data_IF_173386420517
#
_entry.id   IF_173386420517
#
_cell.length_a   1.000
_cell.length_b   1.000
_cell.length_c   1.000
_cell.angle_alpha   90.00
_cell.angle_beta   90.00
_cell.angle_gamma   90.00
#
_symmetry.space_group_name_H-M   'P 1'
#
loop_
_entity.id
_entity.type
_entity.pdbx_description
1 polymer ?
#
# COMPACT_ATOMS: atom_id res chain seq x y z
N UNK A 1 -9.21 1.56 31.53
CA UNK A 1 -9.49 3.02 30.47
C UNK A 1 -8.23 4.21 31.06
N UNK A 2 -7.17 3.98 30.01
CA UNK A 2 -5.80 4.71 29.79
C UNK A 2 -6.22 5.25 29.07
N UNK A 3 -6.64 6.73 28.64
CA UNK A 3 -6.81 7.38 27.02
C UNK A 3 -5.37 7.44 26.96
N UNK A 4 -4.90 6.98 25.98
CA UNK A 4 -3.19 6.88 25.35
C UNK A 4 -3.95 8.41 24.39
N UNK A 5 -3.36 9.62 24.88
CA UNK A 5 -3.37 10.50 24.21
C UNK A 5 -1.91 10.03 22.76
N UNK A 6 -2.95 9.62 22.00
CA UNK A 6 -2.17 9.28 20.34
C UNK A 6 -1.52 11.19 20.28
N UNK A 7 -0.34 11.50 20.39
CA UNK A 7 -0.12 12.67 19.68
C UNK A 7 -0.48 12.63 18.06
N UNK A 8 -1.94 13.37 17.54
CA UNK A 8 -1.69 13.43 16.11
C UNK A 8 -0.55 13.67 15.48
N UNK A 9 -0.39 12.78 14.58
CA UNK A 9 0.71 13.42 13.89
C UNK A 9 0.16 14.47 13.21
N UNK A 10 1.87 15.34 13.52
CA UNK A 10 1.95 16.63 13.28
C UNK A 10 1.91 16.67 11.56
N UNK A 11 0.87 17.44 11.46
CA UNK A 11 0.46 18.07 9.57
C UNK A 11 1.56 19.08 9.30
N UNK A 12 2.54 19.42 8.68
CA UNK A 12 3.37 19.84 7.92
C UNK A 12 2.00 21.62 7.49
N UNK A 13 2.86 22.80 7.82
CA UNK A 13 1.97 23.86 7.38
C UNK A 13 2.38 23.35 5.45
N UNK A 14 0.52 23.76 4.80
CA UNK A 14 0.84 23.55 3.28
C UNK A 14 1.20 24.07 2.56
N UNK A 15 1.80 25.23 3.05
CA UNK A 15 2.62 26.88 2.42
C UNK A 15 4.31 26.14 2.81
N UNK A 16 4.58 24.37 2.27
CA UNK A 16 6.01 23.80 2.40
C UNK A 16 6.95 24.07 1.39
N UNK A 17 6.22 24.15 -0.33
CA UNK A 17 6.70 24.19 -1.13
C UNK A 17 5.92 25.81 -2.35
N UNK A 18 7.24 26.29 -2.52
CA UNK A 18 7.25 27.02 -4.00
C UNK A 18 7.58 27.19 -4.90
N UNK A 19 7.03 27.13 -5.74
CA UNK A 19 6.52 26.70 -7.59
C UNK A 19 8.01 27.32 -7.50
N UNK A 20 8.71 27.58 -8.89
CA UNK A 20 9.91 27.83 -9.61
C UNK A 20 9.73 29.27 -9.77
N UNK A 21 9.66 30.57 -9.13
CA UNK A 21 8.74 31.59 -9.36
C UNK A 21 8.57 32.39 -9.15
N UNK A 22 7.48 31.62 -7.34
CA UNK A 22 6.58 32.08 -6.56
C UNK A 22 7.33 32.86 -5.64
N UNK A 23 7.32 34.38 -5.31
CA UNK A 23 8.28 34.54 -3.85
C UNK A 23 7.66 34.34 -2.18
N UNK A 24 7.70 33.08 -1.88
CA UNK A 24 7.86 32.75 -0.49
C UNK A 24 8.58 32.20 -0.45
N UNK A 25 8.19 32.03 1.26
CA UNK A 25 9.11 31.08 2.00
C UNK A 25 8.56 30.13 2.77
N UNK A 26 9.53 28.63 2.23
CA UNK A 26 8.70 27.26 2.68
C UNK A 26 9.19 27.79 4.56
N UNK A 27 7.53 26.73 4.61
CA UNK A 27 6.81 26.87 6.35
C UNK A 27 6.86 25.42 6.79
N UNK A 28 7.96 24.89 7.76
CA UNK A 28 7.98 23.73 8.06
C UNK A 28 7.39 23.43 9.24
N UNK A 29 6.96 24.65 9.99
CA UNK A 29 5.71 24.59 11.16
C UNK A 29 4.73 23.76 10.57
N UNK A 30 4.14 23.30 12.26
CA UNK A 30 2.50 22.56 12.28
C UNK A 30 1.49 23.25 12.04
N UNK A 31 1.03 22.87 10.93
CA UNK A 31 -0.41 23.84 10.87
C UNK A 31 -1.71 23.16 11.92
N UNK A 32 -2.62 24.20 12.34
CA UNK A 32 -3.86 23.95 12.62
C UNK A 32 -4.59 24.38 12.12
N UNK A 33 -4.64 25.65 11.09
CA UNK A 33 -6.05 26.30 10.32
C UNK A 33 -5.92 25.52 9.35
N UNK A 34 -7.30 25.01 8.55
CA UNK A 34 -7.42 24.34 7.79
C UNK A 34 -7.87 25.49 6.41
N UNK A 35 -7.98 25.72 5.47
CA UNK A 35 -8.60 26.28 4.57
C UNK A 35 -10.09 26.29 4.63
N UNK A 36 -10.56 27.47 4.63
CA UNK A 36 -12.24 27.59 5.18
C UNK A 36 -12.98 27.51 3.89
N UNK A 37 -12.38 27.62 2.77
CA UNK A 37 -13.02 27.30 1.32
C UNK A 37 -13.43 25.76 0.53
N UNK A 38 -12.27 24.74 1.35
CA UNK A 38 -11.97 23.73 0.94
C UNK A 38 -12.15 22.39 1.47
N UNK A 39 -11.33 22.69 3.04
CA UNK A 39 -10.86 22.35 4.20
C UNK A 39 -10.06 20.82 3.59
N UNK A 40 -9.62 21.09 2.66
CA UNK A 40 -8.54 20.18 1.61
C UNK A 40 -7.34 20.05 2.48
N UNK A 41 -6.41 21.43 2.75
CA UNK A 41 -5.31 21.79 3.38
C UNK A 41 -5.11 22.61 4.59
N UNK A 42 -3.85 22.55 5.29
CA UNK A 42 -4.35 23.15 6.86
C UNK A 42 -2.99 24.32 6.61
N UNK A 43 -2.53 25.17 7.46
CA UNK A 43 -1.71 26.14 7.89
C UNK A 43 -1.51 26.53 8.72
N UNK A 44 0.11 26.94 9.27
CA UNK A 44 0.07 27.62 10.39
C UNK A 44 -0.70 29.04 10.92
N UNK A 45 -0.49 29.47 9.79
CA UNK A 45 -0.94 30.77 10.10
C UNK A 45 -1.24 31.51 8.67
N UNK A 46 -2.57 32.56 8.53
CA UNK A 46 -3.06 33.59 7.39
C UNK A 46 -2.07 33.85 6.20
N UNK A 47 -0.64 34.21 6.84
CA UNK A 47 -0.07 34.80 5.76
C UNK A 47 0.25 33.39 4.67
N UNK A 48 1.08 31.98 5.40
CA UNK A 48 1.65 31.03 5.02
C UNK A 48 -0.17 30.83 3.85
N UNK A 49 -1.16 30.89 4.28
CA UNK A 49 -1.63 30.70 3.31
C UNK A 49 -2.42 31.79 2.21
N UNK A 50 -2.23 33.26 2.44
CA UNK A 50 -2.15 34.02 1.30
C UNK A 50 -0.56 33.77 0.42
N UNK A 51 0.20 33.01 0.93
CA UNK A 51 1.65 32.94 0.07
C UNK A 51 1.66 31.41 -0.71
N UNK A 52 0.52 30.49 0.33
CA UNK A 52 0.22 29.94 -1.09
C UNK A 52 -0.61 29.39 -1.81
N UNK A 53 -1.50 31.02 -2.05
CA UNK A 53 -2.85 31.01 -2.53
C UNK A 53 -2.78 30.45 -4.07
N UNK A 54 -1.95 31.19 -4.41
CA UNK A 54 -1.54 31.27 -5.92
C UNK A 54 -1.55 29.56 -6.49
N UNK A 55 -0.93 28.54 -6.04
CA UNK A 55 -0.96 27.51 -6.43
C UNK A 55 -2.41 26.92 -5.94
N UNK A 56 -2.72 26.90 -4.79
CA UNK A 56 -3.70 25.91 -3.87
C UNK A 56 -5.29 26.78 -4.52
N UNK A 57 -5.33 27.82 -5.21
CA UNK A 57 -6.61 28.25 -5.68
C UNK A 57 -7.42 27.47 -7.01
N UNK A 58 -6.40 26.50 -7.78
CA UNK A 58 -7.29 25.72 -8.88
C UNK A 58 -7.40 24.62 -8.31
N UNK A 59 -6.99 24.40 -7.20
CA UNK A 59 -7.77 23.40 -6.37
C UNK A 59 -8.91 23.43 -5.57
N UNK A 60 -9.00 24.66 -4.87
CA UNK A 60 -10.27 25.16 -4.16
C UNK A 60 -10.95 25.87 -4.90
N UNK A 61 -10.48 25.75 -6.30
CA UNK A 61 -12.23 26.95 -6.71
C UNK A 61 -12.22 25.84 -7.86
N UNK A 62 -11.84 24.61 -8.17
CA UNK A 62 -11.78 23.20 -8.93
C UNK A 62 -13.15 22.77 -9.33
N UNK A 63 -14.16 22.80 -10.78
CA UNK A 63 -15.17 22.79 -10.86
C UNK A 63 -15.84 21.81 -10.36
N UNK A 64 -14.41 20.29 -9.70
CA UNK A 64 -15.14 19.44 -9.11
C UNK A 64 -15.64 19.57 -7.53
N UNK A 65 -15.01 20.75 -6.99
CA UNK A 65 -15.42 21.54 -5.64
C UNK A 65 -17.22 21.87 -5.72
N UNK A 66 -18.10 21.85 -6.86
CA UNK A 66 -19.00 22.02 -7.04
C UNK A 66 -19.89 21.40 -7.31
N UNK A 67 -20.62 21.26 -5.47
CA UNK A 67 -22.26 20.29 -5.76
C UNK A 67 -23.35 20.12 -6.71
N UNK A 68 -23.18 21.21 -8.20
CA UNK A 68 -23.91 20.86 -9.34
C UNK A 68 -23.06 20.33 -10.41
N UNK A 69 -21.81 20.42 -10.02
CA UNK A 69 -21.37 19.81 -11.14
C UNK A 69 -22.16 18.10 -11.54
N UNK A 70 -21.59 18.09 -12.95
CA UNK A 70 -22.02 16.81 -13.68
C UNK A 70 -21.09 16.18 -14.71
N UNK A 71 -20.87 14.89 -14.68
CA UNK A 71 -20.47 14.02 -16.01
C UNK A 71 -20.59 15.28 -17.16
N UNK A 72 -19.38 14.90 -18.11
CA UNK A 72 -19.64 15.39 -19.32
C UNK A 72 -21.10 14.80 -19.94
N UNK A 73 -20.78 13.60 -20.35
CA UNK A 73 -21.73 12.72 -21.00
C UNK A 73 -23.32 13.35 -20.38
N UNK A 74 -23.64 13.34 -19.10
CA UNK A 74 -24.57 13.83 -19.07
C UNK A 74 -25.33 15.60 -19.28
N UNK A 75 -24.19 16.58 -19.35
CA UNK A 75 -23.93 17.66 -19.62
C UNK A 75 -24.23 17.29 -21.17
N UNK A 76 -23.84 16.64 -22.06
CA UNK A 76 -24.16 17.30 -23.22
C UNK A 76 -25.27 16.15 -24.00
N UNK A 77 -26.06 15.69 -23.06
CA UNK A 77 -26.76 14.28 -23.06
C UNK A 77 -26.18 13.29 -24.17
N UNK A 78 -25.34 13.25 -23.84
CA UNK A 78 -24.55 12.14 -24.45
C UNK A 78 -24.93 10.47 -24.14
N UNK A 79 -24.97 9.73 -24.43
CA UNK A 79 -24.95 8.15 -24.49
C UNK A 79 -23.62 8.03 -23.69
N UNK A 80 -23.44 7.02 -22.55
CA UNK A 80 -21.83 7.46 -21.77
C UNK A 80 -21.78 6.13 -22.68
N UNK A 81 -19.81 5.69 -22.89
CA UNK A 81 -18.85 4.74 -23.48
C UNK A 81 -19.17 3.72 -22.63
N UNK A 82 -19.41 3.65 -21.61
CA UNK A 82 -19.73 2.16 -20.32
C UNK A 82 -21.57 1.17 -20.95
N UNK A 83 -22.39 2.35 -21.89
CA UNK A 83 -23.35 1.84 -21.92
C UNK A 83 -23.20 1.69 -23.15
N UNK A 84 -23.31 -0.13 -23.98
CA UNK A 84 -23.09 -0.13 -25.00
C UNK A 84 -24.35 -1.85 -24.95
N UNK A 85 -25.03 -1.20 -26.94
CA UNK A 85 -26.13 -2.26 -27.11
C UNK A 85 -25.71 -3.58 -27.06
N UNK A 86 -26.24 -4.68 -26.81
CA UNK A 86 -26.15 -6.15 -26.78
C UNK A 86 -25.71 -6.35 -27.56
N UNK A 87 -25.84 -5.93 -29.18
CA UNK A 87 -25.57 -6.46 -30.14
C UNK A 87 -24.22 -5.66 -30.64
N UNK A 88 -23.32 -5.48 -30.13
CA UNK A 88 -22.12 -4.74 -30.09
C UNK A 88 -21.37 -6.19 -30.94
N UNK A 89 -20.93 -6.99 -31.92
CA UNK A 89 -20.18 -8.10 -32.05
C UNK A 89 -18.83 -8.68 -31.18
N UNK A 90 -18.12 -6.99 -31.33
CA UNK A 90 -16.90 -7.23 -29.93
C UNK A 90 -17.23 -7.73 -28.47
N UNK A 91 -18.31 -8.32 -28.38
CA UNK A 91 -18.80 -8.61 -27.18
C UNK A 91 -19.08 -10.43 -26.98
N UNK A 92 -17.90 -11.04 -26.77
CA UNK A 92 -18.29 -12.38 -26.62
C UNK A 92 -19.28 -12.00 -25.09
N UNK A 93 -19.70 -13.50 -24.68
CA UNK A 93 -20.89 -13.46 -23.56
C UNK A 93 -20.18 -12.29 -22.07
N UNK A 94 -19.31 -11.47 -22.23
CA UNK A 94 -19.03 -10.76 -21.22
C UNK A 94 -19.77 -9.22 -20.77
N UNK A 95 -20.20 -9.48 -19.65
CA UNK A 95 -21.34 -8.11 -19.33
C UNK A 95 -20.79 -6.67 -19.75
N UNK A 96 -20.97 -5.83 -20.05
CA UNK A 96 -20.69 -4.75 -20.56
C UNK A 96 -20.23 -3.65 -19.19
N UNK A 97 -21.03 -4.13 -17.96
CA UNK A 97 -20.16 -3.68 -16.68
C UNK A 97 -18.88 -4.23 -16.35
N UNK A 98 -18.06 -5.24 -17.13
CA UNK A 98 -16.76 -5.98 -16.88
C UNK A 98 -15.43 -5.42 -17.62
N UNK A 99 -15.80 -4.19 -18.15
CA UNK A 99 -14.96 -3.80 -19.34
C UNK A 99 -13.37 -3.07 -18.46
N UNK A 100 -12.68 -4.22 -18.34
CA UNK A 100 -11.08 -3.94 -17.47
C UNK A 100 -10.59 -3.05 -18.84
N UNK A 101 -10.21 -1.78 -18.17
CA UNK A 101 -8.93 -1.12 -18.32
C UNK A 101 -7.50 -1.04 -17.15
N UNK A 102 -6.03 -1.22 -18.21
CA UNK A 102 -5.29 -1.38 -17.18
C UNK A 102 -4.81 -3.16 -16.99
N UNK A 103 -4.16 -3.50 -16.05
CA UNK A 103 -3.83 -4.67 -15.48
C UNK A 103 -4.66 -5.35 -13.95
N UNK A 104 -4.90 -7.07 -14.46
CA UNK A 104 -5.39 -7.21 -13.15
C UNK A 104 -4.33 -7.68 -12.01
N UNK A 105 -3.77 -6.67 -11.64
CA UNK A 105 -3.29 -6.94 -10.25
C UNK A 105 -4.12 -6.08 -9.64
N UNK A 106 -4.02 -6.67 -8.30
CA UNK A 106 -4.29 -6.44 -6.94
C UNK A 106 -3.71 -5.89 -5.59
N UNK A 107 -2.44 -5.20 -6.03
CA UNK A 107 -1.40 -4.95 -5.14
C UNK A 107 -2.01 -3.79 -4.00
N UNK A 108 -3.18 -3.28 -4.06
CA UNK A 108 -4.02 -2.24 -2.65
C UNK A 108 -4.87 -3.44 -2.52
N UNK A 109 -5.02 -4.82 -2.59
CA UNK A 109 -5.69 -5.78 -2.91
C UNK A 109 -7.17 -5.23 -3.47
N UNK A 110 -8.72 -5.72 -2.79
CA UNK A 110 -9.68 -5.71 -3.33
C UNK A 110 -11.13 -5.59 -2.45
N UNK A 111 -10.39 -5.63 -1.24
CA UNK A 111 -11.43 -6.02 -0.26
C UNK A 111 -11.21 -5.28 1.39
N UNK A 112 -11.76 -4.08 2.48
CA UNK A 112 -11.39 -3.84 3.30
C UNK A 112 -10.62 -4.73 4.02
N UNK A 113 -9.75 -4.05 4.93
CA UNK A 113 -8.88 -4.23 5.83
C UNK A 113 -10.32 -5.43 7.17
N UNK A 114 -9.63 -6.64 7.41
CA UNK A 114 -10.33 -7.42 8.20
C UNK A 114 -9.74 -8.23 9.00
N UNK A 115 -9.78 -8.01 10.83
CA UNK A 115 -9.52 -8.47 11.58
C UNK A 115 -9.88 -10.00 11.62
N UNK A 116 -9.02 -10.73 11.18
CA UNK A 116 -9.77 -12.76 11.01
C UNK A 116 -9.92 -12.92 12.68
N UNK A 117 -8.93 -12.58 13.50
CA UNK A 117 -9.50 -13.33 15.17
C UNK A 117 -10.69 -12.57 15.43
N UNK A 118 -11.07 -11.52 15.57
CA UNK A 118 -11.89 -10.49 15.64
C UNK A 118 -12.58 -11.27 17.22
N UNK A 119 -11.36 -11.19 18.35
CA UNK A 119 -11.34 -11.82 19.60
C UNK A 119 -12.63 -11.48 20.64
N UNK A 120 -13.58 -10.65 20.59
CA UNK A 120 -14.34 -10.54 21.19
C UNK A 120 -16.27 -10.87 20.50
N UNK A 121 -15.78 -11.78 19.36
CA UNK A 121 -16.84 -12.32 18.38
C UNK A 121 -16.84 -13.56 18.29
N UNK A 122 -15.45 -13.91 17.45
CA UNK A 122 -15.35 -15.21 17.07
C UNK A 122 -14.27 -16.19 18.67
N UNK A 123 -13.29 -15.73 18.65
CA UNK A 123 -12.37 -16.94 19.14
C UNK A 123 -12.62 -16.66 21.35
N UNK A 124 -13.43 -15.76 21.81
CA UNK A 124 -14.15 -15.75 23.08
C UNK A 124 -12.87 -14.57 23.98
N UNK A 125 -12.96 -14.43 25.35
CA UNK A 125 -11.84 -13.13 25.96
C UNK A 125 -10.70 -14.33 26.09
N UNK A 126 -10.29 -15.53 26.02
CA UNK A 126 -9.83 -16.52 26.40
C UNK A 126 -9.01 -16.78 25.01
N UNK A 127 -8.25 -15.86 24.81
CA UNK A 127 -7.34 -16.60 23.86
C UNK A 127 -6.43 -17.57 23.37
N UNK A 128 -5.96 -18.57 22.71
CA UNK A 128 -4.92 -19.53 22.99
C UNK A 128 -3.63 -18.82 23.18
N UNK A 129 -2.90 -19.68 24.17
CA UNK A 129 -1.43 -19.67 24.01
C UNK A 129 -0.99 -19.49 22.70
N UNK A 130 -1.01 -20.31 21.60
CA UNK A 130 -0.50 -19.98 20.22
C UNK A 130 -1.63 -20.03 19.09
N UNK A 131 -1.43 -18.66 18.49
CA UNK A 131 -2.56 -18.99 17.34
C UNK A 131 -1.70 -19.18 16.30
N UNK A 132 -2.45 -19.83 15.27
CA UNK A 132 -1.88 -20.17 14.30
C UNK A 132 -3.03 -19.78 13.13
N UNK A 133 -2.62 -18.36 11.81
CA UNK A 133 -3.39 -17.95 11.35
C UNK A 133 -2.77 -18.17 9.97
N UNK A 134 -3.77 -18.53 8.57
CA UNK A 134 -3.98 -19.27 7.78
C UNK A 134 -4.46 -17.74 6.48
N UNK A 135 -3.68 -17.15 5.60
CA UNK A 135 -4.25 -16.05 4.83
C UNK A 135 -3.72 -16.90 3.46
N UNK A 136 -4.65 -17.97 2.83
CA UNK A 136 -4.34 -19.27 1.93
C UNK A 136 -3.91 -17.65 0.55
N UNK A 137 -4.89 -16.61 0.40
CA UNK A 137 -4.55 -15.94 -0.90
C UNK A 137 -4.64 -14.58 -0.40
N UNK A 138 -3.23 -14.06 0.30
CA UNK A 138 -3.23 -13.18 0.86
C UNK A 138 -3.80 -11.38 0.39
N UNK A 139 -3.59 -11.05 -1.01
CA UNK A 139 -3.37 -10.30 -1.77
C UNK A 139 -2.40 -9.42 -1.46
N UNK A 140 -2.52 -8.77 -0.18
CA UNK A 140 -1.69 -8.04 0.95
C UNK A 140 -1.83 -8.24 2.05
N UNK A 141 -1.10 -7.29 2.76
CA UNK A 141 -0.65 -8.07 4.31
C UNK A 141 -1.72 -6.87 5.13
N UNK A 142 -3.01 -6.30 4.47
CA UNK A 142 -3.37 -5.41 5.34
C UNK A 142 -4.60 -6.46 6.68
N UNK A 143 -4.70 -7.58 6.35
CA UNK A 143 -5.59 -8.64 7.38
C UNK A 143 -4.27 -9.11 8.10
N UNK A 144 -3.20 -9.42 8.19
CA UNK A 144 -2.15 -9.71 8.94
C UNK A 144 -2.02 -8.42 9.83
N UNK A 145 -1.32 -7.23 9.32
CA UNK A 145 -1.69 -6.14 10.05
C UNK A 145 -3.16 -5.57 10.69
N UNK A 146 -4.35 -5.78 10.59
CA UNK A 146 -5.36 -5.63 11.62
C UNK A 146 -5.35 -6.52 12.26
N UNK A 147 -5.28 -7.99 11.68
CA UNK A 147 -5.60 -8.84 13.06
C UNK A 147 -4.58 -8.87 14.07
N UNK A 148 -2.97 -8.58 13.74
CA UNK A 148 -2.20 -8.45 15.09
C UNK A 148 -2.46 -7.09 15.44
N UNK A 149 -2.52 -6.19 15.30
CA UNK A 149 -3.12 -4.34 15.49
C UNK A 149 -4.28 -4.80 16.84
N UNK A 150 -5.52 -5.46 16.50
CA UNK A 150 -6.55 -5.72 17.11
C UNK A 150 -5.61 -6.62 18.51
N UNK A 151 -5.42 -7.72 18.28
CA UNK A 151 -5.05 -8.36 19.75
C UNK A 151 -4.87 -7.50 20.52
N UNK A 152 -5.74 -8.03 21.93
CA UNK A 152 -5.56 -8.01 23.13
C UNK A 152 -4.29 -7.35 23.48
N UNK A 153 -3.90 -5.46 24.36
CA UNK A 153 -2.47 -5.69 24.09
C UNK A 153 -1.87 -6.52 26.10
N UNK A 154 -2.95 -7.55 26.41
CA UNK A 154 -2.52 -8.40 27.62
C UNK A 154 -2.15 -9.71 26.85
N UNK A 155 -2.32 -9.77 25.62
CA UNK A 155 -1.76 -11.38 24.41
C UNK A 155 -0.45 -11.31 24.79
N UNK A 156 0.21 -12.33 24.80
CA UNK A 156 1.30 -12.32 25.21
C UNK A 156 1.74 -13.93 24.67
N UNK A 157 0.77 -15.00 24.28
CA UNK A 157 0.98 -15.67 23.31
C UNK A 157 1.53 -15.88 22.02
N UNK A 158 2.07 -16.85 21.27
CA UNK A 158 2.75 -17.08 20.00
C UNK A 158 1.80 -16.94 19.19
N UNK A 159 2.66 -16.26 17.51
CA UNK A 159 1.56 -16.21 16.62
C UNK A 159 2.35 -16.59 15.54
N UNK A 160 1.75 -17.75 15.10
CA UNK A 160 2.33 -18.13 13.58
C UNK A 160 1.45 -17.69 12.32
N UNK A 161 2.24 -17.28 11.48
CA UNK A 161 1.06 -16.61 10.55
C UNK A 161 1.31 -17.26 8.93
N UNK A 162 0.58 -18.00 8.45
CA UNK A 162 0.92 -18.11 7.00
C UNK A 162 0.20 -17.67 5.84
N UNK A 163 1.60 -17.20 5.35
CA UNK A 163 0.88 -16.09 4.01
C UNK A 163 1.41 -16.33 2.81
N UNK A 164 0.45 -16.44 1.85
CA UNK A 164 0.38 -17.34 0.65
C UNK A 164 -0.12 -15.86 -0.58
N UNK A 165 0.35 -16.30 -1.59
CA UNK A 165 -0.48 -16.08 -2.85
C UNK A 165 0.67 -16.89 -4.19
N UNK A 166 -0.11 -16.71 -4.95
CA UNK A 166 -0.03 -17.46 -6.13
C UNK A 166 0.73 -15.98 -7.50
N UNK A 167 0.79 -15.09 -6.95
CA UNK A 167 0.96 -13.42 -7.83
C UNK A 167 2.54 -13.45 -7.41
N UNK A 168 3.35 -14.01 -7.90
CA UNK A 168 4.91 -13.25 -7.11
C UNK A 168 4.75 -11.78 -6.87
N UNK A 169 4.35 -10.89 -7.66
CA UNK A 169 4.68 -9.83 -6.91
C UNK A 169 4.16 -9.06 -6.20
N UNK A 170 2.92 -10.43 -5.43
CA UNK A 170 2.44 -9.76 -4.37
C UNK A 170 3.43 -10.78 -3.10
N UNK A 171 4.02 -11.63 -2.92
CA UNK A 171 4.65 -12.35 -2.14
C UNK A 171 5.73 -11.69 -1.88
N UNK A 172 6.53 -11.25 -3.20
CA UNK A 172 7.27 -9.87 -3.34
C UNK A 172 7.38 -8.96 -2.78
N UNK A 173 6.23 -8.16 -2.54
CA UNK A 173 5.69 -7.19 -1.63
C UNK A 173 4.91 -7.16 -0.30
N UNK A 174 4.25 -8.26 -0.21
CA UNK A 174 4.46 -8.88 1.39
C UNK A 174 5.54 -9.10 2.01
N UNK A 175 6.44 -9.70 1.27
CA UNK A 175 7.91 -10.41 2.39
C UNK A 175 8.60 -8.83 2.62
N UNK A 176 8.62 -8.04 1.31
CA UNK A 176 9.12 -6.80 1.68
C UNK A 176 8.85 -5.59 2.54
N UNK A 177 7.29 -5.56 3.07
CA UNK A 177 6.66 -4.89 3.90
C UNK A 177 7.10 -5.48 5.21
N UNK A 178 6.98 -6.64 5.02
CA UNK A 178 7.51 -7.40 6.55
C UNK A 178 8.71 -7.38 6.72
N UNK A 179 9.31 -7.60 6.09
CA UNK A 179 11.06 -7.06 6.05
C UNK A 179 11.46 -5.92 6.88
N UNK A 180 10.71 -4.77 6.26
CA UNK A 180 10.40 -3.23 6.76
C UNK A 180 10.50 -2.99 8.13
N UNK A 181 9.36 -3.72 8.90
CA UNK A 181 8.39 -3.70 9.87
C UNK A 181 9.79 -4.35 10.90
N UNK A 182 10.61 -5.34 10.46
CA UNK A 182 11.26 -6.11 11.03
C UNK A 182 12.90 -5.87 11.11
N UNK A 183 13.16 -5.24 10.19
CA UNK A 183 14.42 -4.21 10.19
C UNK A 183 14.93 -2.86 10.37
N UNK A 184 13.63 -1.93 10.68
CA UNK A 184 13.76 -0.43 10.65
C UNK A 184 12.44 -0.24 12.33
N UNK A 185 13.25 1.00 12.68
CA UNK A 185 12.15 1.55 13.61
C UNK A 185 11.08 1.66 13.75
N UNK A 186 10.13 1.13 14.44
CA UNK A 186 8.51 1.22 14.55
C UNK A 186 7.86 2.55 13.85
N UNK A 187 8.36 3.72 13.65
CA UNK A 187 8.26 4.79 13.17
C UNK A 187 9.05 5.12 11.63
N UNK A 188 10.37 4.67 11.86
CA UNK A 188 10.45 4.84 10.10
C UNK A 188 10.00 3.52 9.40
N UNK A 189 10.00 2.33 9.95
CA UNK A 189 9.41 1.07 8.97
C UNK A 189 8.02 1.61 8.51
N UNK A 190 7.43 2.33 9.37
CA UNK A 190 5.24 2.90 9.12
C UNK A 190 6.03 3.72 7.51
N UNK A 191 6.36 4.89 7.91
CA UNK A 191 7.25 5.88 7.17
C UNK A 191 7.50 5.39 5.43
N UNK A 192 8.54 4.53 5.39
CA UNK A 192 8.83 3.17 4.30
C UNK A 192 7.35 2.81 4.02
N UNK A 193 7.20 1.60 4.61
CA UNK A 193 5.85 0.82 4.26
C UNK A 193 4.91 1.58 3.71
N UNK A 194 4.46 2.24 3.88
CA UNK A 194 3.05 3.27 3.17
C UNK A 194 3.16 3.69 1.73
N UNK A 195 4.88 4.14 1.98
CA UNK A 195 5.08 4.63 0.16
C UNK A 195 5.72 3.56 -0.54
N UNK A 196 6.02 2.26 -0.40
CA UNK A 196 5.97 1.36 -0.68
C UNK A 196 4.79 0.33 -1.30
N UNK A 197 4.11 0.79 -0.14
CA UNK A 197 2.34 0.09 -0.37
C UNK A 197 1.62 0.74 -1.07
N UNK A 198 1.67 1.76 -0.88
CA UNK A 198 0.44 2.71 -1.37
C UNK A 198 0.72 3.90 -2.58
N UNK A 199 1.67 4.47 -2.78
CA UNK A 199 2.58 5.00 -3.81
C UNK A 199 3.40 4.61 -5.12
N UNK A 200 2.66 5.19 -5.58
CA UNK A 200 3.55 4.95 -7.17
C UNK A 200 4.48 5.71 -7.22
N UNK A 201 5.04 6.83 -6.67
CA UNK A 201 6.61 6.83 -6.45
C UNK A 201 6.74 7.08 -4.81
N UNK A 202 8.21 7.16 -4.35
CA UNK A 202 8.84 7.05 -3.30
C UNK A 202 10.01 8.29 -3.13
N UNK A 203 10.40 8.23 -1.81
CA UNK A 203 11.03 8.78 -1.65
C UNK A 203 12.93 8.26 -2.06
N UNK A 204 13.98 9.03 -2.56
CA UNK A 204 15.40 8.49 -2.91
C UNK A 204 15.85 7.84 -1.65
N UNK A 205 15.60 8.68 -0.54
CA UNK A 205 15.91 8.20 1.01
C UNK A 205 15.37 6.77 1.51
N UNK A 206 13.80 6.78 1.06
CA UNK A 206 13.41 4.93 1.29
C UNK A 206 13.24 4.31 0.61
N UNK A 207 14.23 4.72 -0.78
CA UNK A 207 14.46 3.25 -2.24
C UNK A 207 15.91 2.74 -1.57
N UNK A 208 16.94 3.74 -0.82
CA UNK A 208 17.93 3.74 -0.62
C UNK A 208 17.94 2.97 0.65
N UNK A 209 17.36 2.99 1.82
CA UNK A 209 17.49 2.62 3.06
C UNK A 209 17.17 0.68 2.64
N UNK A 210 15.95 0.77 1.68
CA UNK A 210 15.74 -1.00 1.42
C UNK A 210 16.53 -1.43 1.18
N UNK A 211 17.57 -0.74 0.04
CA UNK A 211 18.71 -1.04 -1.12
C UNK A 211 20.04 -1.36 0.08
N UNK A 212 20.25 -0.71 0.88
CA UNK A 212 21.34 -0.92 2.29
C UNK A 212 20.92 -1.89 3.08
N UNK A 213 20.22 -1.87 3.85
CA UNK A 213 19.33 -3.15 4.78
C UNK A 213 18.36 -4.41 4.25
N UNK A 214 17.72 -4.55 3.45
CA UNK A 214 17.41 -5.61 3.20
C UNK A 214 17.97 -5.96 1.55
N UNK A 215 17.98 -5.79 0.56
CA UNK A 215 18.22 -5.69 -0.89
C UNK A 215 19.83 -7.23 -0.82
N UNK A 216 20.41 -6.78 0.58
CA UNK A 216 21.70 -7.83 0.63
C UNK A 216 21.60 -8.88 1.32
N UNK A 217 20.65 -8.81 1.86
CA UNK A 217 19.92 -9.89 2.73
C UNK A 217 19.32 -11.30 1.80
N UNK A 218 19.12 -10.15 0.61
CA UNK A 218 18.31 -11.22 -0.61
C UNK A 218 19.25 -11.59 -1.39
N UNK A 219 20.34 -10.95 -1.93
CA UNK A 219 21.23 -11.11 -2.68
C UNK A 219 22.28 -12.41 -2.52
N UNK A 220 22.33 -12.43 -1.00
CA UNK A 220 23.09 -13.42 0.34
C UNK A 220 22.07 -14.46 -0.22
N UNK A 221 21.26 -14.95 -0.47
CA UNK A 221 20.00 -16.03 -0.98
C UNK A 221 20.38 -16.38 -2.18
N UNK A 222 20.22 -15.32 -2.82
CA UNK A 222 20.29 -15.52 -4.83
C UNK A 222 21.47 -16.33 -4.70
N UNK A 223 23.13 -15.75 -4.76
CA UNK A 223 23.86 -16.17 -4.44
C UNK A 223 24.09 -17.91 -4.05
N UNK A 224 23.88 -18.09 -2.81
CA UNK A 224 24.00 -19.53 -2.09
C UNK A 224 22.82 -20.58 -3.28
N UNK A 225 21.67 -20.19 -3.83
CA UNK A 225 21.17 -20.71 -4.31
C UNK A 225 21.28 -21.03 -6.00
N UNK A 226 22.65 -19.93 -6.64
CA UNK A 226 22.66 -19.62 -8.10
C UNK A 226 22.97 -20.95 -8.66
N UNK A 227 23.10 -22.10 -8.58
CA UNK A 227 23.16 -23.60 -8.77
C UNK A 227 21.97 -24.41 -9.20
N UNK A 228 21.12 -23.54 -8.22
CA UNK A 228 19.65 -24.67 -8.01
C UNK A 228 18.79 -24.62 -9.65
N UNK A 229 18.26 -25.49 -9.59
CA UNK A 229 17.00 -25.54 -10.56
C UNK A 229 15.96 -24.22 -10.97
N UNK A 230 15.73 -23.96 -11.52
CA UNK A 230 14.79 -22.33 -11.55
C UNK A 230 13.47 -22.70 -10.73
N UNK A 231 13.26 -24.28 -11.03
CA UNK A 231 11.93 -24.36 -10.57
C UNK A 231 11.98 -24.95 -9.03
N UNK A 232 13.39 -25.35 -8.64
CA UNK A 232 13.33 -25.73 -7.06
C UNK A 232 13.32 -24.61 -6.17
N UNK A 233 12.65 -25.19 -4.95
CA UNK A 233 11.81 -24.09 -3.99
C UNK A 233 13.09 -23.98 -3.32
N UNK A 234 13.36 -23.26 -2.46
CA UNK A 234 14.22 -22.52 -2.00
C UNK A 234 13.43 -22.26 -0.94
N UNK A 235 14.04 -22.08 0.66
CA UNK A 235 13.23 -21.65 1.72
C UNK A 235 14.82 -20.63 2.70
N UNK A 236 14.48 -19.68 2.86
CA UNK A 236 15.31 -18.93 3.64
C UNK A 236 14.63 -18.65 4.82
N UNK A 237 14.67 -18.59 6.16
CA UNK A 237 14.73 -18.10 7.72
C UNK A 237 15.80 -16.87 8.03
N UNK A 238 14.78 -15.64 8.40
CA UNK A 238 15.70 -14.53 9.14
C UNK A 238 15.07 -14.86 10.60
N UNK A 239 15.88 -14.19 11.47
CA UNK A 239 15.43 -14.60 13.04
C UNK A 239 16.02 -12.78 13.06
N UNK A 240 14.91 -12.34 14.01
CA UNK A 240 15.07 -11.12 14.84
C UNK A 240 14.45 -11.16 16.27
N UNK A 241 15.53 -11.58 16.81
CA UNK A 241 15.43 -12.25 18.73
C UNK A 241 13.99 -12.72 18.71
N UNK A 242 12.93 -12.63 19.39
CA UNK A 242 11.94 -13.76 19.22
C UNK A 242 10.84 -14.00 17.88
N UNK A 243 11.38 -13.05 16.81
CA UNK A 243 10.61 -13.00 15.42
C UNK A 243 11.23 -13.31 14.38
N UNK A 244 10.32 -14.45 13.56
CA UNK A 244 11.28 -14.87 12.74
C UNK A 244 10.36 -14.81 11.61
N UNK A 245 10.64 -15.02 10.18
CA UNK A 245 10.17 -14.55 8.94
C UNK A 245 11.13 -15.60 7.96
N UNK A 246 10.32 -16.47 7.37
CA UNK A 246 10.56 -17.54 6.46
C UNK A 246 9.97 -17.31 5.18
N UNK A 247 10.71 -17.12 3.94
CA UNK A 247 10.47 -17.30 2.72
C UNK A 247 10.87 -18.10 1.71
N UNK A 248 9.49 -18.84 1.35
CA UNK A 248 9.72 -19.89 -0.04
C UNK A 248 9.04 -19.85 -1.01
N UNK A 249 10.01 -19.63 -1.60
CA UNK A 249 10.14 -19.14 -3.80
C UNK A 249 10.47 -20.04 -4.52
N UNK A 250 10.14 -20.54 -5.55
CA UNK A 250 10.81 -21.19 -6.42
C UNK A 250 12.07 -19.98 -6.59
N UNK A 251 13.57 -20.98 -7.02
CA UNK A 251 14.43 -20.38 -7.22
C UNK A 251 14.40 -19.03 -8.31
N UNK A 252 13.73 -19.46 -9.73
CA UNK A 252 13.61 -18.29 -10.32
C UNK A 252 12.81 -16.82 -9.84
N UNK A 253 11.96 -17.47 -8.80
CA UNK A 253 11.34 -15.53 -7.83
C UNK A 253 12.65 -15.64 -6.89
N UNK A 254 13.17 -16.49 -6.51
CA UNK A 254 14.45 -15.59 -5.55
C UNK A 254 15.56 -14.69 -6.67
N UNK A 255 15.42 -15.55 -7.95
CA UNK A 255 16.39 -14.76 -8.70
C UNK A 255 15.89 -13.14 -9.21
N UNK A 256 14.82 -12.91 -9.14
CA UNK A 256 13.67 -11.87 -9.63
C UNK A 256 13.54 -11.01 -8.82
N UNK A 257 13.53 -11.57 -7.54
CA UNK A 257 13.31 -10.67 -6.10
C UNK A 257 14.04 -9.41 -5.78
N UNK A 258 15.50 -9.83 -6.41
CA UNK A 258 16.42 -7.90 -6.14
C UNK A 258 15.82 -7.11 -6.98
N UNK A 259 14.91 -7.35 -8.21
CA UNK A 259 14.57 -5.98 -9.30
C UNK A 259 13.49 -5.18 -8.29
N UNK A 260 13.05 -5.97 -7.69
CA UNK A 260 11.62 -4.81 -6.75
C UNK A 260 12.58 -4.18 -5.53
N UNK A 261 13.69 -3.72 -5.32
CA UNK A 261 14.70 -2.62 -5.04
C UNK A 261 14.88 -2.39 -5.79
N UNK A 262 14.84 -2.33 -7.36
CA UNK A 262 15.91 -1.41 -8.17
C UNK A 262 14.62 -0.79 -9.25
N UNK A 263 14.61 0.59 -9.77
CA UNK A 263 13.96 1.24 -10.60
C UNK A 263 14.25 0.55 -11.94
N UNK A 264 13.27 0.22 -12.97
CA UNK A 264 14.08 -0.32 -14.43
C UNK A 264 14.83 0.37 -14.96
N UNK A 265 15.68 0.41 -15.47
CA UNK A 265 16.74 0.51 -16.43
C UNK A 265 15.58 1.27 -17.64
N UNK A 266 16.54 2.62 -17.83
CA UNK A 266 15.62 3.75 -18.80
C UNK A 266 14.00 4.07 -18.49
N UNK A 267 13.41 3.91 -17.07
CA UNK A 267 12.19 4.06 -16.88
C UNK A 267 12.95 5.79 -15.70
N UNK A 268 12.40 6.78 -16.49
CA UNK A 268 12.25 7.87 -15.39
C UNK A 268 11.21 8.54 -14.81
N UNK A 269 11.02 9.32 -13.86
CA UNK A 269 9.62 9.75 -12.92
C UNK A 269 8.99 10.49 -13.87
N UNK A 270 9.28 10.52 -15.00
CA UNK A 270 7.95 11.21 -16.15
C UNK A 270 7.75 10.48 -16.87
N UNK A 271 8.55 8.99 -17.32
CA UNK A 271 7.93 8.22 -18.05
C UNK A 271 6.67 7.41 -17.43
N UNK A 272 7.35 6.75 -16.40
CA UNK A 272 6.86 6.14 -15.21
C UNK A 272 5.14 7.35 -14.80
N UNK A 273 5.16 8.53 -14.75
CA UNK A 273 4.13 9.41 -14.20
C UNK A 273 3.26 8.81 -15.62
N UNK A 274 3.44 8.77 -16.88
CA UNK A 274 2.94 9.08 -18.21
C UNK A 274 2.24 7.85 -18.43
N UNK A 275 2.95 6.37 -17.79
CA UNK A 275 2.64 5.15 -18.50
C UNK A 275 1.19 4.70 -17.18
N UNK A 276 1.74 5.32 -15.99
CA UNK A 276 0.29 5.53 -15.17
C UNK A 276 -0.82 6.03 -15.35
N UNK A 277 -0.51 7.77 -16.01
CA UNK A 277 -1.63 8.48 -16.27
C UNK A 277 -2.50 7.77 -17.83
N UNK A 278 -1.99 7.25 -18.51
CA UNK A 278 -2.39 6.42 -19.40
C UNK A 278 -3.66 5.55 -19.03
N UNK A 279 -3.31 4.84 -18.04
CA UNK A 279 -4.42 3.97 -17.44
C UNK A 279 -5.08 4.27 -16.39
N UNK A 280 -4.62 5.04 -15.73
CA UNK A 280 -5.85 5.91 -14.57
C UNK A 280 -6.47 6.95 -14.62
N UNK A 281 -6.17 7.79 -15.70
CA UNK A 281 -6.46 8.86 -16.51
C UNK A 281 -6.70 8.62 -18.09
N UNK A 282 -7.12 7.76 -18.93
CA UNK A 282 -7.34 7.01 -20.11
C UNK A 282 -8.44 7.99 -20.23
N UNK A 283 -8.02 8.65 -22.07
CA UNK A 283 -9.21 9.12 -21.85
C UNK A 283 -10.44 8.64 -22.59
N UNK A 284 -10.55 7.33 -23.50
CA UNK A 284 -11.52 6.47 -23.87
C UNK A 284 -11.77 5.70 -22.56
N UNK A 285 -11.84 6.24 -20.96
CA UNK A 285 -12.47 5.86 -19.80
C UNK A 285 -13.11 6.80 -19.22
N UNK A 286 -12.96 7.89 -19.90
CA UNK A 286 -13.74 9.34 -19.12
C UNK A 286 -14.94 9.20 -18.82
N UNK A 287 -15.40 8.67 -19.32
CA UNK A 287 -17.50 8.56 -18.86
C UNK A 287 -17.45 7.92 -17.49
N UNK A 288 -16.28 6.36 -17.90
CA UNK A 288 -16.16 5.73 -16.16
C UNK A 288 -15.25 6.25 -15.16
N UNK A 289 -15.07 6.98 -15.09
CA UNK A 289 -14.16 8.32 -14.30
C UNK A 289 -14.57 9.10 -13.18
N UNK A 290 -15.92 9.87 -14.58
CA UNK A 290 -17.12 10.53 -14.66
C UNK A 290 -18.17 10.42 -13.50
N UNK A 291 -18.47 8.80 -14.02
CA UNK A 291 -19.26 7.92 -12.92
C UNK A 291 -19.01 7.97 -11.54
N UNK A 292 -18.22 7.41 -11.66
CA UNK A 292 -17.33 7.04 -10.32
C UNK A 292 -16.92 8.39 -9.07
N UNK A 293 -16.64 9.47 -10.16
CA UNK A 293 -16.85 10.86 -9.46
C UNK A 293 -18.01 11.34 -9.28
N UNK A 294 -18.70 11.50 -9.82
CA UNK A 294 -20.61 11.79 -9.66
C UNK A 294 -20.87 11.38 -8.55
N UNK A 295 -20.26 9.91 -7.71
CA UNK A 295 -20.91 9.50 -6.35
C UNK A 295 -20.11 9.81 -5.33
N UNK A 296 -19.07 10.54 -5.32
CA UNK A 296 -17.72 11.06 -4.44
C UNK A 296 -18.68 12.59 -3.85
N UNK A 297 -18.28 12.87 -2.52
CA UNK A 297 -18.38 14.24 -2.27
C UNK A 297 -17.81 15.47 -3.12
N UNK A 298 -17.79 17.02 -3.00
CA UNK A 298 -17.33 17.69 -3.82
C UNK A 298 -15.66 17.41 -3.69
N UNK A 299 -15.35 17.48 -2.52
CA UNK A 299 -13.85 18.19 -2.49
C UNK A 299 -12.89 16.25 -2.20
N UNK A 300 -13.61 15.56 -2.37
CA UNK A 300 -13.35 13.73 -2.48
C UNK A 300 -12.65 13.36 -3.94
N UNK A 301 -13.52 13.99 -4.60
CA UNK A 301 -13.75 14.22 -6.09
C UNK A 301 -12.39 14.69 -6.79
N UNK A 302 -11.38 15.97 -6.47
CA UNK A 302 -10.32 16.37 -6.35
C UNK A 302 -9.29 15.82 -5.52
N UNK A 303 -9.47 15.30 -4.36
CA UNK A 303 -8.58 14.39 -3.79
C UNK A 303 -8.27 13.08 -4.63
N UNK A 304 -9.21 12.77 -5.41
CA UNK A 304 -9.14 11.57 -6.21
C UNK A 304 -8.39 11.67 -7.52
N UNK A 305 -8.77 12.67 -8.32
CA UNK A 305 -8.28 13.50 -9.47
C UNK A 305 -6.64 13.53 -9.02
N UNK A 306 -6.15 14.31 -8.00
CA UNK A 306 -4.91 14.22 -7.57
C UNK A 306 -4.09 13.12 -7.38
N UNK A 307 -4.69 12.15 -6.93
CA UNK A 307 -4.01 10.76 -6.49
C UNK A 307 -4.17 9.85 -7.88
N UNK A 308 -5.07 10.18 -8.93
CA UNK A 308 -4.73 9.38 -9.88
C UNK A 308 -3.49 9.94 -10.91
N UNK A 309 -3.34 11.59 -10.53
CA UNK A 309 -2.60 12.15 -11.36
C UNK A 309 -1.03 12.31 -10.85
N UNK A 310 -0.83 12.31 -9.54
CA UNK A 310 0.37 11.51 -9.05
C UNK A 310 0.64 10.81 -8.37
N UNK A 311 -0.50 10.07 -8.17
CA UNK A 311 -0.10 8.81 -7.84
C UNK A 311 0.56 8.38 -6.04
N UNK A 312 0.30 9.62 -5.54
CA UNK A 312 1.33 8.92 -4.54
C UNK A 312 0.08 9.72 -2.72
N UNK A 313 0.22 8.49 -2.31
CA UNK A 313 -0.84 8.46 -0.67
C UNK A 313 -0.31 9.23 0.09
N UNK A 314 -0.35 10.44 0.35
CA UNK A 314 -0.33 11.53 1.23
C UNK A 314 -1.01 12.94 1.56
N UNK A 315 -1.11 13.40 2.79
CA UNK A 315 -2.20 14.72 3.17
C UNK A 315 -2.25 15.76 1.37
N UNK A 316 -3.48 16.16 1.49
CA UNK A 316 -3.22 16.70 0.53
C UNK A 316 -2.33 18.35 -0.26
N UNK A 317 -2.06 18.67 1.17
CA UNK A 317 -1.31 19.78 1.06
C UNK A 317 0.37 19.69 1.70
N UNK A 318 0.36 18.28 1.74
CA UNK A 318 1.96 18.07 1.59
C UNK A 318 2.63 18.22 0.17
N UNK A 319 3.82 18.17 0.28
CA UNK A 319 4.94 18.39 -0.62
C UNK A 319 5.11 17.07 -1.10
N UNK A 320 4.84 16.75 -2.76
CA UNK A 320 5.08 15.92 -3.82
C UNK A 320 6.40 15.75 -4.07
N UNK A 321 7.82 16.81 -3.94
CA UNK A 321 8.45 17.21 -4.53
C UNK A 321 9.60 16.13 -4.51
N UNK A 322 10.13 15.26 -2.85
CA UNK A 322 10.96 14.72 -3.13
C UNK A 322 10.52 13.20 -3.39
N UNK A 323 9.26 12.61 -3.58
CA UNK A 323 8.44 11.58 -4.80
C UNK A 323 8.98 11.38 -5.85
N UNK A 324 10.08 11.02 -6.24
CA UNK A 324 11.25 11.49 -7.41
C UNK A 324 11.15 9.57 -8.15
N UNK A 325 11.34 8.50 -7.20
CA UNK A 325 11.58 7.48 -7.45
C UNK A 325 10.65 6.55 -7.83
N UNK A 326 10.30 6.00 -9.23
CA UNK A 326 9.38 5.25 -8.85
C UNK A 326 9.23 3.99 -8.50
N UNK A 327 7.98 3.93 -7.94
CA UNK A 327 8.24 2.94 -6.92
C UNK A 327 8.37 1.10 -7.80
N UNK A 328 9.63 1.01 -7.55
CA UNK A 328 10.06 -0.63 -8.05
C UNK A 328 9.06 -1.66 -7.99
N UNK A 329 8.32 -1.57 -6.97
CA UNK A 329 7.35 -2.67 -6.21
C UNK A 329 5.79 -2.11 -7.16
N UNK A 330 5.97 -1.27 -8.05
CA UNK A 330 4.80 -1.03 -8.71
C UNK A 330 5.40 -0.82 -10.27
N UNK A 331 6.50 -0.73 -10.36
CA UNK A 331 7.12 -0.71 -11.90
C UNK A 331 7.97 -1.81 -12.02
N UNK A 332 7.75 -2.51 -12.44
CA UNK A 332 8.11 -4.28 -12.94
C UNK A 332 8.21 -3.91 -14.50
N UNK A 333 7.75 -2.99 -15.35
CA UNK A 333 7.68 -2.84 -16.66
C UNK A 333 7.80 -1.59 -16.86
N UNK A 334 8.95 -0.97 -18.45
CA UNK A 334 8.47 0.52 -18.45
C UNK A 334 7.09 0.75 -19.15
N UNK A 335 6.50 -0.15 -18.89
CA UNK A 335 5.07 -0.15 -20.76
C UNK A 335 4.56 -0.11 -19.81
N UNK A 336 4.10 -0.35 -18.88
CA UNK A 336 1.94 -0.54 -18.36
C UNK A 336 2.42 -0.15 -16.96
N UNK A 337 1.39 0.38 -16.76
CA UNK A 337 0.98 -0.07 -14.98
C UNK A 337 0.14 -0.69 -14.48
N UNK A 338 0.40 -1.65 -13.09
CA UNK A 338 0.07 -3.29 -13.18
C UNK A 338 -1.54 -3.40 -12.82
N UNK A 339 -2.13 -1.68 -12.49
CA UNK A 339 -3.36 -2.06 -11.71
C UNK A 339 -4.63 -1.99 -12.85
N UNK A 340 -5.48 -1.54 -12.64
CA UNK A 340 -6.75 -1.45 -13.27
C UNK A 340 -6.72 -0.11 -12.79
N UNK A 341 -7.19 0.81 -13.88
CA UNK A 341 -7.94 2.12 -14.14
C UNK A 341 -8.48 2.61 -12.66
N UNK A 342 -9.98 1.93 -11.98
CA UNK A 342 -10.63 1.96 -11.17
C UNK A 342 -9.78 1.40 -9.71
N UNK A 343 -8.52 1.06 -9.48
CA UNK A 343 -7.64 0.54 -8.30
C UNK A 343 -7.52 1.89 -7.44
N UNK A 344 -7.73 2.03 -6.47
CA UNK A 344 -8.18 2.91 -5.23
C UNK A 344 -7.72 2.65 -3.41
N UNK A 345 -6.48 3.19 -3.21
CA UNK A 345 -6.26 2.57 -1.41
C UNK A 345 -7.27 3.28 -0.60
N UNK A 346 -7.93 3.31 -1.05
CA UNK A 346 -9.57 3.79 -0.33
C UNK A 346 -10.59 2.52 -0.10
N UNK A 347 -10.39 1.90 -0.93
CA UNK A 347 -10.73 0.41 -1.03
C UNK A 347 -10.36 -0.95 0.21
N UNK A 348 -8.52 -0.39 0.56
CA UNK A 348 -8.17 -1.43 1.57
C UNK A 348 -8.27 -1.60 2.77
N UNK A 349 -9.57 -0.67 3.61
CA UNK A 349 -9.48 -0.05 4.90
C UNK A 349 -10.84 0.09 5.01
N UNK A 350 -11.51 0.33 5.85
CA UNK A 350 -13.05 0.21 6.41
C UNK A 350 -12.59 1.83 6.22
N UNK A 351 -13.92 2.27 5.97
CA UNK A 351 -14.21 3.97 5.50
C UNK A 351 -14.19 4.91 6.68
N UNK A 352 -15.62 4.10 7.86
CA UNK A 352 -15.78 4.48 8.89
C UNK A 352 -14.41 4.72 9.90
N UNK A 353 -13.37 4.01 9.62
CA UNK A 353 -12.66 3.84 10.41
C UNK A 353 -11.52 5.12 10.54
N UNK A 354 -11.11 4.87 9.31
CA UNK A 354 -10.36 6.15 9.04
C UNK A 354 -11.17 7.61 8.75
N UNK A 355 -12.00 8.02 8.80
CA UNK A 355 -13.04 9.10 8.87
C UNK A 355 -13.45 9.08 10.01
N UNK A 356 -12.95 8.39 11.20
CA UNK A 356 -13.65 8.32 12.30
C UNK A 356 -12.76 9.57 13.51
N UNK A 357 -11.53 9.83 13.01
CA UNK A 357 -11.16 11.00 13.53
C UNK A 357 -10.57 12.15 12.82
N UNK A 358 -11.94 13.11 12.24
CA UNK A 358 -11.17 13.92 10.93
C UNK A 358 -9.88 15.17 11.55
N UNK A 359 -9.27 14.87 10.46
CA UNK A 359 -7.96 16.38 10.96
C UNK A 359 -8.98 17.50 10.27
N UNK A 360 -8.25 18.81 10.94
CA UNK A 360 -8.53 20.21 10.76
C UNK A 360 -8.94 20.28 9.21
N UNK A 361 -8.33 19.42 8.13
CA UNK A 361 -8.73 18.90 6.38
C UNK A 361 -9.56 18.01 6.54
N UNK A 362 -10.44 18.04 7.33
CA UNK A 362 -11.60 16.98 7.17
C UNK A 362 -12.60 16.70 6.31
N UNK A 363 -11.95 17.14 4.63
CA UNK A 363 -12.42 17.03 3.45
C UNK A 363 -11.39 16.03 2.64
N UNK A 364 -10.11 16.31 3.26
CA UNK A 364 -8.83 15.54 2.61
C UNK A 364 -9.28 13.83 3.13
N UNK A 365 -9.74 13.17 2.41
CA UNK A 365 -9.77 11.66 2.48
C UNK A 365 -8.77 10.73 2.00
N UNK A 366 -8.02 11.07 1.58
CA UNK A 366 -6.83 10.49 1.05
C UNK A 366 -5.42 10.63 2.53
N UNK A 367 -5.48 12.06 2.67
CA UNK A 367 -5.07 12.71 4.33
C UNK A 367 -5.44 11.76 5.33
N UNK A 368 -6.78 11.59 5.14
CA UNK A 368 -7.68 10.92 6.48
C UNK A 368 -6.97 9.51 6.52
N UNK A 369 -7.00 8.68 5.39
CA UNK A 369 -6.36 7.21 5.02
C UNK A 369 -4.93 7.42 5.54
N UNK A 370 -4.19 8.36 4.79
CA UNK A 370 -2.74 8.13 5.13
C UNK A 370 -2.48 8.26 6.92
N UNK A 371 -3.37 9.02 7.54
CA UNK A 371 -3.05 9.31 9.00
C UNK A 371 -3.15 7.76 9.85
N UNK A 372 -4.28 7.61 9.11
CA UNK A 372 -5.36 5.96 9.71
C UNK A 372 -4.15 4.68 9.59
N UNK A 373 -3.58 4.84 8.38
CA UNK A 373 -2.44 3.76 8.16
C UNK A 373 -1.39 3.88 8.84
N UNK A 374 -0.99 5.00 8.66
CA UNK A 374 0.27 5.45 9.45
C UNK A 374 0.32 5.30 11.19
N UNK A 375 -1.03 5.19 11.33
CA UNK A 375 -0.95 4.76 12.96
C UNK A 375 -1.18 3.81 13.04
N UNK A 376 -1.88 2.39 11.88
CA UNK A 376 -2.24 1.04 11.53
C UNK A 376 -0.13 0.51 11.94
N UNK A 377 0.17 0.84 11.00
CA UNK A 377 1.22 0.39 10.61
C UNK A 377 2.20 1.02 11.69
N UNK A 378 1.87 2.10 12.80
CA UNK A 378 3.41 1.97 13.48
C UNK A 378 2.93 1.24 14.60
N UNK A 379 2.08 0.75 15.16
CA UNK A 379 0.93 0.07 15.85
C UNK A 379 1.25 -1.47 15.76
N UNK A 380 1.22 -1.94 14.16
CA UNK A 380 1.71 -2.95 13.63
C UNK A 380 3.38 -3.36 14.44
N UNK A 381 3.99 -1.99 14.16
CA UNK A 381 5.56 -2.84 14.09
C UNK A 381 5.93 -2.98 15.67
N UNK A 382 4.90 -1.70 16.51
CA UNK A 382 5.44 -1.98 17.78
C UNK A 382 4.66 -2.90 18.57
N UNK A 383 3.86 -3.68 17.93
CA UNK A 383 3.06 -4.95 18.53
C UNK A 383 3.84 -5.72 18.10
N UNK A 384 4.49 -6.46 16.98
CA UNK A 384 5.17 -7.36 16.91
C UNK A 384 6.38 -7.25 17.60
N UNK A 385 7.10 -6.27 17.83
CA UNK A 385 8.49 -6.60 19.22
C UNK A 385 7.69 -7.10 20.58
N UNK A 386 6.51 -7.07 20.67
CA UNK A 386 6.06 -8.07 22.03
C UNK A 386 5.40 -8.69 21.68
N UNK A 387 5.80 -9.58 20.67
CA UNK A 387 5.25 -11.12 20.49
C UNK A 387 5.92 -11.97 20.20
N UNK A 388 5.83 -13.05 20.24
CA UNK A 388 6.86 -14.33 19.87
C UNK A 388 6.07 -14.69 18.60
N UNK A 389 6.61 -14.26 17.30
CA UNK A 389 5.66 -14.15 16.31
C UNK A 389 6.59 -14.84 14.90
N UNK A 390 6.32 -15.76 14.32
CA UNK A 390 6.79 -16.47 12.96
C UNK A 390 5.70 -16.25 12.04
N UNK A 391 6.30 -15.24 10.47
CA UNK A 391 5.63 -15.71 9.61
C UNK A 391 6.57 -16.35 8.90
N UNK A 392 5.56 -17.07 7.82
CA UNK A 392 6.11 -17.79 7.00
C UNK A 392 4.95 -17.77 5.28
N UNK A 393 6.25 -17.27 4.61
CA UNK A 393 5.47 -16.79 2.93
C UNK A 393 5.98 -18.34 1.86
N UNK A 394 4.90 -17.96 1.38
CA UNK A 394 4.90 -19.06 0.24
C UNK A 394 4.19 -18.14 -1.48
N UNK A 395 5.18 -18.65 -2.19
CA UNK A 395 4.61 -18.38 -3.60
C UNK A 395 3.82 -19.25 -4.07
N UNK A 396 2.53 -19.95 -3.66
CA UNK A 396 2.08 -20.99 -4.00
C UNK A 396 0.79 -20.76 -4.46
N UNK A 397 0.16 -21.86 -5.18
CA UNK A 397 -0.93 -22.08 -5.85
C UNK A 397 -1.84 -22.10 -4.19
N UNK A 398 -3.17 -21.85 -3.81
CA UNK A 398 -3.61 -21.94 -2.47
C UNK A 398 -3.72 -23.58 -2.68
N UNK A 399 -4.54 -24.26 -3.81
CA UNK A 399 -4.98 -25.79 -3.79
C UNK A 399 -3.61 -26.27 -3.23
N UNK A 400 -2.27 -26.04 -3.83
CA UNK A 400 -0.99 -26.89 -3.53
C UNK A 400 -0.80 -26.39 -1.89
N UNK A 401 -0.87 -25.65 -1.04
CA UNK A 401 -0.93 -25.64 0.03
C UNK A 401 -0.93 -26.63 1.37
N UNK A 402 -2.40 -27.23 1.19
CA UNK A 402 -2.36 -28.67 1.94
C UNK A 402 -1.05 -29.77 1.70
N UNK A 403 -0.72 -29.60 0.41
CA UNK A 403 0.53 -30.60 0.57
C UNK A 403 2.20 -30.42 0.56
N UNK A 404 1.89 -29.30 0.97
CA UNK A 404 3.20 -29.00 1.62
C UNK A 404 3.53 -29.49 2.90
N UNK A 405 3.97 -30.30 3.04
CA UNK A 405 5.00 -31.00 3.97
C UNK A 405 5.65 -30.64 5.22
N UNK A 406 5.82 -29.53 5.13
CA UNK A 406 6.31 -28.58 6.39
C UNK A 406 5.23 -28.12 7.55
N UNK A 407 4.48 -27.59 7.40
CA UNK A 407 2.99 -27.97 8.76
C UNK A 407 3.71 -28.12 10.14
N UNK A 408 4.66 -29.22 9.82
CA UNK A 408 5.57 -29.33 11.23
C UNK A 408 6.92 -28.34 10.99
N UNK A 409 7.02 -27.81 12.80
CA UNK A 409 7.89 -27.32 13.13
C UNK A 409 8.98 -28.67 12.64
N UNK A 410 10.44 -28.67 12.32
CA UNK A 410 11.18 -29.63 12.13
C UNK A 410 11.51 -29.48 14.23
N UNK A 411 10.81 -30.27 14.69
CA UNK A 411 10.61 -30.93 15.96
C UNK A 411 12.12 -31.18 16.59
N UNK A 412 13.36 -31.04 15.57
CA UNK A 412 14.49 -31.84 16.58
C UNK A 412 15.97 -30.91 15.99
N UNK A 413 15.57 -29.75 16.28
CA UNK A 413 17.31 -29.16 16.00
C UNK A 413 17.95 -28.19 17.21
N UNK A 414 18.72 -28.72 17.88
CA UNK A 414 19.73 -28.44 18.97
C UNK A 414 20.54 -27.42 18.35
N UNK A 415 20.93 -26.27 18.56
CA UNK A 415 21.39 -25.39 18.35
C UNK A 415 22.84 -25.55 17.91
N UNK A 416 23.35 -25.23 16.63
CA UNK A 416 24.91 -25.70 16.36
C UNK A 416 25.00 -25.12 15.17
N UNK A 417 25.37 -23.42 15.18
CA UNK A 417 25.81 -22.67 13.69
C UNK A 417 24.80 -21.91 13.22
N UNK A 418 25.26 -20.91 13.07
CA UNK A 418 24.49 -19.71 12.40
C UNK A 418 23.94 -19.68 10.34
N UNK A 419 23.65 -21.04 10.07
CA UNK A 419 23.29 -20.80 8.05
C UNK A 419 23.18 -22.43 7.97
N UNK A 420 21.35 -22.22 8.15
CA UNK A 420 20.90 -23.68 7.46
C UNK A 420 20.19 -22.96 6.26
N UNK A 421 20.72 -23.39 4.78
CA UNK A 421 19.84 -23.80 3.76
C UNK A 421 18.85 -25.08 3.29
N UNK A 422 18.00 -24.95 3.70
CA UNK A 422 17.50 -26.31 3.24
C UNK A 422 17.06 -26.86 1.45
N UNK A 423 17.01 -27.48 0.39
CA UNK A 423 16.65 -27.38 -0.56
C UNK A 423 15.79 -28.81 -0.50
N UNK A 424 14.30 -28.52 -0.84
CA UNK A 424 13.12 -29.11 -0.79
C UNK A 424 12.81 -30.21 -2.26
N UNK A 425 13.44 -31.79 -1.50
CA UNK A 425 13.13 -32.58 -2.59
C UNK A 425 12.03 -31.97 -4.02
N UNK A 426 12.15 -32.25 -5.27
CA UNK A 426 10.87 -31.73 -6.04
C UNK A 426 9.81 -32.74 -5.77
N UNK A 427 8.30 -32.10 -6.00
CA UNK A 427 7.45 -33.24 -6.04
C UNK A 427 7.23 -33.85 -7.81
#
# INVERSE_FOLDING_TARGET
MVESSQKLSKVTCANFDQDEGVKGIPCTKTASKACNGCFLVQYCSRDCQVAHWQTHKKDCKSPFMKKSWRPQWDVEKRRPTFIRDNDDPALGDQPVTMLQHGRKKYLWGNVPAIDIIQSCQNEGKDLPEQLKLLFAASGDIRNVVKSLVELPITYRGECELIINDKDFDVVARNAMLLLTALVFDPIEAADIMIHIWYSAFITESNLQKLQDKILPMIEDVCEKVAGRPGKSLQSKTWTFGTRTISLVLPKASWDLLPSFFKVPDGLSASKAQRVMVETTLSPSRRDNLERELYTRPPAWRVCATKFRSDGVLLPFGQSRKDFKMPNPTLFQSTDFWPMMDSADPLEGWPFEEYLSKPSPARNDVYGSLYFYIQDQLQRFCKRIENLTIRFQLFELDALHLPGFKYWRPCLHWTPKTSDDFCSLPEA
#
